data_IF_337432930612
#
_entry.id   IF_337432930612
#
_cell.length_a   1.000
_cell.length_b   1.000
_cell.length_c   1.000
_cell.angle_alpha   90.00
_cell.angle_beta   90.00
_cell.angle_gamma   90.00
#
_symmetry.space_group_name_H-M   'P 1'
#
loop_
_entity.id
_entity.type
_entity.pdbx_description
1 polymer ?
#
# COMPACT_ATOMS: atom_id res chain seq x y z
N UNK A 1 -3.74 -14.84 -12.01
CA UNK A 1 -4.00 -14.32 -11.01
C UNK A 1 -4.80 -13.32 -10.34
N UNK A 2 -6.01 -12.59 -10.28
CA UNK A 2 -6.69 -11.46 -10.03
C UNK A 2 -6.31 -10.96 -8.43
N UNK A 3 -5.21 -9.95 -8.37
CA UNK A 3 -4.50 -9.72 -7.33
C UNK A 3 -5.18 -8.89 -6.53
N UNK A 4 -5.59 -8.64 -5.15
CA UNK A 4 -6.29 -7.91 -4.32
C UNK A 4 -5.66 -6.36 -4.44
N UNK A 5 -6.63 -5.59 -4.70
CA UNK A 5 -6.49 -3.95 -5.20
C UNK A 5 -6.56 -3.61 -3.75
N UNK A 6 -5.38 -2.65 -3.50
CA UNK A 6 -5.18 -2.21 -1.66
C UNK A 6 -4.96 -0.65 -1.76
N UNK A 7 -6.06 -0.01 -0.61
CA UNK A 7 -5.56 1.51 -0.78
C UNK A 7 -5.23 2.00 0.49
N UNK A 8 -3.85 3.04 0.34
CA UNK A 8 -3.79 3.81 2.08
C UNK A 8 -4.07 4.56 2.29
N UNK A 9 -4.63 4.70 3.55
CA UNK A 9 -4.93 5.78 3.56
C UNK A 9 -4.01 6.34 5.31
N UNK A 10 -3.73 7.36 4.99
CA UNK A 10 -2.32 8.64 5.65
C UNK A 10 -0.93 8.09 5.25
N UNK A 11 -0.06 9.16 5.26
CA UNK A 11 1.26 9.36 4.63
C UNK A 11 1.55 9.93 6.45
N UNK A 12 1.66 9.26 7.14
CA UNK A 12 3.05 9.38 8.13
C UNK A 12 4.28 8.34 8.47
N UNK A 13 5.45 8.52 9.26
CA UNK A 13 5.84 7.56 9.08
C UNK A 13 5.75 6.55 8.91
N UNK A 14 5.02 5.47 9.34
CA UNK A 14 4.61 3.73 9.31
C UNK A 14 4.23 3.65 7.78
N UNK A 15 3.48 4.78 7.11
CA UNK A 15 2.81 5.03 5.83
C UNK A 15 4.52 4.68 4.76
N UNK A 16 5.07 5.22 5.09
CA UNK A 16 6.42 5.13 4.10
C UNK A 16 7.76 4.60 4.12
N UNK A 17 7.41 3.68 5.68
CA UNK A 17 8.80 3.08 6.56
C UNK A 17 8.35 1.75 6.03
N UNK A 18 6.96 1.51 6.21
CA UNK A 18 6.37 -0.15 6.14
C UNK A 18 5.34 -0.48 5.57
N UNK A 19 4.01 -0.02 5.88
CA UNK A 19 3.07 0.03 4.88
C UNK A 19 3.50 -0.54 3.13
N UNK A 20 3.75 0.98 2.84
CA UNK A 20 3.67 1.30 1.06
C UNK A 20 4.45 -0.03 1.01
N UNK A 21 5.79 -0.26 0.83
CA UNK A 21 6.79 -0.82 0.66
C UNK A 21 6.90 -2.22 0.94
N UNK A 22 5.52 -2.68 1.81
CA UNK A 22 5.18 -4.37 2.02
C UNK A 22 4.36 -4.40 1.02
N UNK A 23 3.13 -3.77 0.80
CA UNK A 23 2.18 -3.69 -0.10
C UNK A 23 2.81 -3.78 -1.32
N UNK A 24 3.98 -2.72 -1.72
CA UNK A 24 4.36 -2.89 -3.27
C UNK A 24 5.20 -3.88 -3.65
N UNK A 25 5.56 -4.62 -2.43
CA UNK A 25 6.73 -5.64 -2.64
C UNK A 25 5.48 -7.02 -3.10
N UNK A 26 4.44 -7.46 -2.08
CA UNK A 26 3.59 -8.50 -2.37
C UNK A 26 2.88 -9.16 -3.08
N UNK A 27 3.32 -10.42 -3.84
CA UNK A 27 2.60 -10.95 -4.99
C UNK A 27 1.28 -11.08 -5.02
N UNK A 28 0.45 -10.96 -4.14
CA UNK A 28 -0.98 -10.89 -3.94
C UNK A 28 -1.73 -10.00 -4.00
N UNK A 29 -0.96 -8.75 -3.77
CA UNK A 29 -2.04 -7.28 -3.96
C UNK A 29 -1.33 -6.48 -5.29
N UNK A 30 -2.04 -5.60 -5.29
CA UNK A 30 -1.66 -3.94 -6.18
C UNK A 30 -1.91 -3.26 -5.14
N UNK A 31 -0.82 -2.23 -5.02
CA UNK A 31 -0.84 -0.63 -4.25
C UNK A 31 -2.19 0.16 -5.03
N UNK A 32 -2.79 0.37 -4.92
CA UNK A 32 -4.01 1.15 -6.46
C UNK A 32 -3.87 2.51 -5.68
N UNK A 33 -3.24 3.36 -4.53
CA UNK A 33 -3.35 4.27 -4.43
C UNK A 33 -3.28 4.78 -2.44
N UNK A 34 -2.58 5.56 -2.66
CA UNK A 34 -2.52 6.45 -1.03
C UNK A 34 -3.40 7.66 -1.05
N UNK A 35 -4.16 7.86 0.01
CA UNK A 35 -4.69 9.09 0.56
C UNK A 35 -4.41 9.71 1.66
N UNK A 36 -4.21 11.02 1.44
CA UNK A 36 -3.50 11.71 2.72
C UNK A 36 -4.45 12.68 3.50
N UNK A 37 -4.42 13.13 4.36
CA UNK A 37 -4.84 14.54 4.55
C UNK A 37 -4.35 15.42 4.05
#
# INVERSE_FOLDING_TARGET
>A
MNRLRFGLVGTGPWASATHAPALSRHPGVDLNGIWGR
#
